data_IF_927289039693
#
_entry.id   IF_927289039693
#
_cell.length_a   1.000
_cell.length_b   1.000
_cell.length_c   1.000
_cell.angle_alpha   90.00
_cell.angle_beta   90.00
_cell.angle_gamma   90.00
#
_symmetry.space_group_name_H-M   'P 1'
#
loop_
_entity.id
_entity.type
_entity.pdbx_description
1 polymer ?
#
# COMPACT_ATOMS: atom_id res chain seq x y z
N UNK A 1 -32.42 36.86 12.01
CA UNK A 1 -32.57 35.24 11.50
C UNK A 1 -31.56 35.55 10.44
N UNK A 2 -30.22 34.99 10.12
CA UNK A 2 -29.40 35.14 8.76
C UNK A 2 -30.28 34.02 8.09
N UNK A 3 -30.78 34.28 7.48
CA UNK A 3 -31.42 33.06 5.98
C UNK A 3 -30.56 33.28 4.86
N UNK A 4 -29.87 32.34 4.87
CA UNK A 4 -29.74 32.41 3.42
C UNK A 4 -29.62 31.72 2.56
N UNK A 5 -30.02 31.96 0.89
CA UNK A 5 -30.72 30.85 -0.03
C UNK A 5 -29.84 29.72 -0.26
N UNK A 6 -31.10 28.74 -1.19
CA UNK A 6 -29.42 27.94 -1.37
C UNK A 6 -28.39 27.69 -1.94
N UNK A 7 -28.55 28.38 -3.00
CA UNK A 7 -27.36 29.10 -3.71
C UNK A 7 -26.57 29.95 -3.29
N UNK A 8 -26.34 30.92 -2.16
CA UNK A 8 -25.67 31.54 -1.16
C UNK A 8 -25.33 30.20 0.05
N UNK A 9 -25.73 29.27 0.33
CA UNK A 9 -24.78 27.98 1.22
C UNK A 9 -23.96 27.22 0.21
N UNK A 10 -24.42 27.02 -1.15
CA UNK A 10 -24.05 26.71 -2.35
C UNK A 10 -22.53 27.42 -2.89
N UNK A 11 -22.86 28.72 -2.70
CA UNK A 11 -21.68 29.44 -2.60
C UNK A 11 -20.22 29.64 -2.13
N UNK A 12 -21.22 29.10 -0.41
CA UNK A 12 -20.15 29.55 0.67
C UNK A 12 -19.14 28.14 0.35
N UNK A 13 -20.18 26.83 0.40
CA UNK A 13 -19.24 26.02 -0.02
C UNK A 13 -18.59 25.53 -0.89
N UNK A 14 -18.44 26.27 -1.81
CA UNK A 14 -16.98 25.80 -3.34
C UNK A 14 -16.11 27.10 -2.83
N UNK A 15 -16.60 28.04 -2.23
CA UNK A 15 -15.50 29.06 -1.81
C UNK A 15 -14.44 28.29 -0.82
N UNK A 16 -15.27 27.56 0.25
CA UNK A 16 -14.03 27.02 1.58
C UNK A 16 -13.57 25.92 0.80
N UNK A 17 -14.31 25.67 -0.40
CA UNK A 17 -13.72 24.28 -1.06
C UNK A 17 -12.52 24.36 -1.24
N UNK A 18 -12.32 25.49 -2.01
CA UNK A 18 -11.38 26.53 -2.62
C UNK A 18 -10.03 26.52 -1.68
N UNK A 19 -10.81 27.62 -0.95
CA UNK A 19 -9.66 27.71 0.39
C UNK A 19 -9.02 26.87 0.79
N UNK A 20 -9.70 25.63 0.96
CA UNK A 20 -9.60 24.40 1.41
C UNK A 20 -8.23 23.65 0.84
N UNK A 21 -8.46 23.93 -0.19
CA UNK A 21 -7.61 23.41 -1.28
C UNK A 21 -6.43 24.55 -1.93
N UNK A 22 -6.53 25.60 -1.47
CA UNK A 22 -5.31 26.79 -1.44
C UNK A 22 -4.97 26.34 -0.34
N UNK A 23 -4.80 26.21 1.02
CA UNK A 23 -4.37 25.71 2.60
C UNK A 23 -3.61 24.56 2.18
N UNK A 24 -4.12 23.72 1.84
CA UNK A 24 -4.12 22.19 1.76
C UNK A 24 -3.10 21.87 1.17
N UNK A 25 -2.65 22.55 -0.34
CA UNK A 25 -1.58 22.39 -1.55
C UNK A 25 -0.59 23.21 -1.28
N UNK A 26 -0.66 24.32 -0.83
CA UNK A 26 0.04 25.12 0.42
C UNK A 26 1.37 24.35 1.29
N UNK A 27 0.27 23.70 2.04
CA UNK A 27 1.13 23.28 3.52
C UNK A 27 1.60 21.77 3.30
N UNK A 28 0.93 21.10 1.99
CA UNK A 28 1.85 19.53 1.70
C UNK A 28 2.89 20.57 0.70
N UNK A 29 3.13 21.43 -0.09
CA UNK A 29 4.15 21.28 -0.99
C UNK A 29 5.24 22.08 -0.39
N UNK A 30 4.88 22.75 1.04
CA UNK A 30 5.95 23.50 1.57
C UNK A 30 7.05 21.98 2.07
N UNK A 31 6.12 21.07 2.95
CA UNK A 31 6.38 19.57 3.63
C UNK A 31 7.44 19.03 2.66
N UNK A 32 6.48 18.99 1.37
CA UNK A 32 7.08 17.80 0.46
C UNK A 32 8.81 18.50 -0.32
N UNK A 33 8.28 19.68 -0.53
CA UNK A 33 9.48 20.37 -1.18
C UNK A 33 9.40 20.49 -2.40
N UNK A 34 8.08 20.29 -3.09
CA UNK A 34 7.49 19.88 -4.09
C UNK A 34 6.08 20.58 -4.31
N UNK A 35 5.81 21.24 -5.65
CA UNK A 35 4.45 21.80 -5.93
C UNK A 35 3.18 19.77 -5.39
N UNK A 36 2.52 20.12 -4.87
CA UNK A 36 1.14 19.00 -4.56
C UNK A 36 -0.14 20.07 -4.95
N UNK A 37 -0.82 19.29 -6.15
CA UNK A 37 -2.24 19.42 -6.06
C UNK A 37 -2.83 18.60 -4.79
N UNK A 38 -2.93 18.97 -3.61
CA UNK A 38 -3.52 18.11 -2.92
C UNK A 38 -4.96 17.98 -2.78
N UNK A 39 -5.97 16.58 -2.74
CA UNK A 39 -6.77 16.31 -2.31
C UNK A 39 -7.23 15.28 -3.42
N UNK A 40 -8.55 14.69 -3.30
CA UNK A 40 -9.41 13.94 -3.62
C UNK A 40 -9.45 13.97 -5.26
N UNK A 41 -10.38 15.33 -5.20
CA UNK A 41 -10.50 15.60 -6.53
C UNK A 41 -9.61 16.38 -7.39
N UNK A 42 -9.47 16.32 -8.27
CA UNK A 42 -8.25 16.91 -9.62
C UNK A 42 -8.39 18.15 -9.53
N UNK A 43 -9.58 18.88 -9.65
CA UNK A 43 -9.47 20.31 -9.84
C UNK A 43 -9.33 20.71 -8.41
N UNK A 44 -9.62 22.20 -8.03
CA UNK A 44 -8.62 23.16 -6.96
C UNK A 44 -10.12 23.16 -6.13
N UNK A 45 -10.56 21.75 -5.37
CA UNK A 45 -11.46 21.34 -4.80
C UNK A 45 -11.39 20.58 -3.44
N UNK A 46 -11.39 20.73 -2.24
CA UNK A 46 -11.46 19.88 -1.30
C UNK A 46 -13.22 20.00 -0.29
N UNK A 47 -13.80 19.34 -0.93
CA UNK A 47 -15.24 18.70 -0.59
C UNK A 47 -15.47 18.83 1.07
N UNK A 48 -14.33 18.11 2.14
CA UNK A 48 -14.07 18.03 3.24
C UNK A 48 -14.27 19.43 3.95
N UNK A 49 -13.40 20.66 3.51
CA UNK A 49 -13.61 22.15 3.98
C UNK A 49 -15.02 22.42 3.95
N UNK A 50 -15.08 22.65 2.29
CA UNK A 50 -16.86 23.53 1.99
C UNK A 50 -17.81 22.56 3.10
N UNK A 51 -18.06 21.35 3.29
CA UNK A 51 -18.55 20.76 4.05
C UNK A 51 -18.40 21.61 5.51
N UNK A 52 -17.53 20.97 5.48
CA UNK A 52 -17.17 21.56 7.33
C UNK A 52 -17.33 23.43 7.78
N UNK A 53 -17.07 24.00 6.54
CA UNK A 53 -17.48 25.13 6.78
C UNK A 53 -18.85 25.35 6.80
N UNK A 54 -19.74 24.71 5.44
CA UNK A 54 -21.31 25.18 6.03
C UNK A 54 -21.70 24.88 6.77
N UNK A 55 -21.47 23.34 7.69
CA UNK A 55 -21.84 22.49 8.74
C UNK A 55 -21.64 23.22 10.49
N UNK A 56 -20.62 24.32 10.37
CA UNK A 56 -20.06 24.99 11.51
C UNK A 56 -20.30 26.38 11.40
N UNK A 57 -20.97 27.14 10.25
CA UNK A 57 -22.08 28.11 9.58
C UNK A 57 -23.01 27.82 10.45
N UNK A 58 -23.52 26.83 10.33
CA UNK A 58 -25.21 26.41 10.18
C UNK A 58 -25.38 26.18 12.03
N UNK A 59 -24.54 25.11 12.41
CA UNK A 59 -24.68 24.66 13.65
C UNK A 59 -24.33 26.47 14.40
N UNK A 60 -23.52 26.97 14.18
CA UNK A 60 -23.23 28.22 15.17
C UNK A 60 -24.53 29.80 15.20
N UNK A 61 -25.14 29.51 14.24
CA UNK A 61 -26.09 30.42 13.75
C UNK A 61 -26.88 30.48 15.31
N UNK A 62 -27.41 29.62 15.86
CA UNK A 62 -28.47 29.72 16.97
C UNK A 62 -27.83 30.08 18.13
N UNK A 63 -26.36 30.07 18.18
CA UNK A 63 -25.34 30.73 19.39
C UNK A 63 -24.52 31.77 19.01
N UNK A 64 -24.66 32.16 18.20
CA UNK A 64 -24.00 33.39 17.59
C UNK A 64 -24.10 34.81 18.54
N UNK A 65 -22.80 35.36 19.15
CA UNK A 65 -22.49 35.88 20.26
C UNK A 65 -22.12 35.82 21.23
N UNK A 66 -21.89 33.99 21.53
CA UNK A 66 -21.26 33.09 22.57
C UNK A 66 -20.20 32.01 22.29
N UNK A 67 -19.24 32.82 22.55
CA UNK A 67 -18.29 32.27 21.84
C UNK A 67 -17.66 30.86 22.72
N UNK A 68 -18.14 30.62 23.63
CA UNK A 68 -18.03 29.35 24.15
C UNK A 68 -18.70 28.14 23.98
N UNK A 69 -20.07 28.53 23.57
CA UNK A 69 -20.98 27.51 23.00
C UNK A 69 -20.43 27.09 21.61
N UNK A 70 -20.30 28.67 20.59
CA UNK A 70 -19.81 28.37 19.27
C UNK A 70 -18.51 27.54 19.30
N UNK A 71 -17.44 27.97 20.34
CA UNK A 71 -16.46 26.76 20.06
C UNK A 71 -16.59 25.30 20.14
N UNK A 72 -17.11 24.63 21.50
CA UNK A 72 -17.85 23.63 21.62
C UNK A 72 -18.72 23.16 20.43
N UNK A 73 -19.57 23.95 20.17
CA UNK A 73 -20.57 22.82 18.87
C UNK A 73 -19.94 22.85 18.01
N UNK A 74 -18.70 24.12 17.04
CA UNK A 74 -17.96 23.86 16.44
C UNK A 74 -17.09 22.49 16.28
N UNK A 75 -16.57 22.25 17.43
CA UNK A 75 -15.74 21.54 18.03
C UNK A 75 -16.21 20.26 17.63
N UNK A 76 -17.37 20.03 18.51
CA UNK A 76 -17.60 18.61 18.11
C UNK A 76 -18.24 18.38 16.65
N UNK A 77 -18.61 19.37 15.94
CA UNK A 77 -19.65 19.67 14.66
C UNK A 77 -18.74 18.65 13.64
N UNK A 78 -17.33 19.94 13.87
CA UNK A 78 -16.43 19.37 12.78
C UNK A 78 -15.76 17.99 13.62
N UNK A 79 -15.25 17.41 14.60
CA UNK A 79 -14.95 16.11 15.15
C UNK A 79 -16.03 15.17 14.13
N UNK A 80 -17.19 15.34 14.41
CA UNK A 80 -18.26 14.30 14.36
C UNK A 80 -18.00 14.21 12.52
N UNK A 81 -18.12 15.23 11.88
CA UNK A 81 -18.17 15.27 10.39
C UNK A 81 -16.77 14.53 9.68
N UNK A 82 -15.61 14.62 10.85
CA UNK A 82 -14.54 13.99 10.16
C UNK A 82 -13.89 12.99 10.45
N UNK A 83 -14.93 12.40 11.33
CA UNK A 83 -14.77 10.94 11.83
C UNK A 83 -15.95 10.28 10.39
N UNK A 84 -16.99 10.57 10.41
CA UNK A 84 -17.76 10.05 9.59
C UNK A 84 -17.14 10.27 7.91
N UNK A 85 -16.23 11.12 7.55
CA UNK A 85 -15.71 11.21 6.70
C UNK A 85 -14.81 9.92 6.53
N UNK A 86 -13.97 10.40 7.00
CA UNK A 86 -12.57 9.23 7.47
C UNK A 86 -12.88 8.02 7.35
N UNK A 87 -14.35 7.58 7.94
CA UNK A 87 -14.50 6.27 8.11
C UNK A 87 -15.65 5.80 6.80
N UNK A 88 -16.01 6.63 6.28
CA UNK A 88 -16.32 6.55 4.58
C UNK A 88 -15.03 6.05 3.76
N UNK A 89 -14.12 7.36 3.35
CA UNK A 89 -13.65 7.23 2.50
C UNK A 89 -12.36 6.12 2.99
N UNK A 90 -12.55 5.45 3.75
CA UNK A 90 -11.22 3.89 4.38
C UNK A 90 -12.35 3.04 3.68
N UNK A 91 -13.19 2.62 4.28
CA UNK A 91 -14.61 1.80 4.25
C UNK A 91 -14.66 1.35 2.25
N UNK A 92 -15.41 2.82 1.52
CA UNK A 92 -14.85 3.20 0.13
C UNK A 92 -13.68 2.68 -0.87
N UNK A 93 -12.52 3.17 -0.01
CA UNK A 93 -11.63 2.88 -1.40
C UNK A 93 -10.57 2.41 -0.22
N UNK A 94 -10.63 2.03 0.55
CA UNK A 94 -9.56 0.85 1.71
C UNK A 94 -8.01 2.09 1.89
N UNK A 95 -8.57 3.38 1.62
CA UNK A 95 -7.18 3.52 1.51
C UNK A 95 -7.74 4.99 2.78
N UNK A 96 -6.38 5.68 4.08
CA UNK A 96 -6.71 6.37 4.80
C UNK A 96 -5.95 7.95 4.17
N UNK A 97 -7.02 8.67 4.20
CA UNK A 97 -6.35 10.33 3.77
C UNK A 97 -5.19 11.28 4.73
N UNK A 98 -5.74 11.02 5.99
CA UNK A 98 -5.40 11.29 7.38
C UNK A 98 -5.35 9.84 8.09
N UNK A 99 -4.10 10.28 9.12
CA UNK A 99 -3.75 9.14 10.05
C UNK A 99 -3.02 9.82 11.20
N UNK A 100 -4.22 9.73 12.60
CA UNK A 100 -3.71 10.46 13.83
C UNK A 100 -3.33 8.96 15.00
N UNK A 101 -3.11 7.87 14.45
CA UNK A 101 -2.55 6.54 15.06
C UNK A 101 -1.51 7.30 16.14
N UNK A 102 -0.55 7.81 15.88
CA UNK A 102 0.57 8.15 16.18
C UNK A 102 0.20 9.74 17.67
N UNK A 103 -1.35 9.83 17.48
CA UNK A 103 -1.32 10.92 18.21
C UNK A 103 -2.23 10.83 19.46
N UNK A 104 -1.56 11.28 20.57
CA UNK A 104 -2.54 11.30 22.26
C UNK A 104 -3.79 11.35 21.80
N UNK A 105 -4.79 10.89 22.78
CA UNK A 105 -6.00 10.76 22.88
C UNK A 105 -6.74 10.39 21.18
N UNK A 106 -6.54 9.60 20.45
CA UNK A 106 -6.83 9.47 19.12
C UNK A 106 -8.01 8.39 19.37
N UNK A 107 -8.93 8.45 18.29
CA UNK A 107 -10.13 7.32 18.36
C UNK A 107 -9.58 6.65 17.22
N UNK A 108 -9.47 5.45 16.81
CA UNK A 108 -9.03 4.61 16.22
C UNK A 108 -8.27 5.53 14.79
N UNK A 109 -7.47 6.13 15.24
CA UNK A 109 -6.57 7.08 13.92
C UNK A 109 -7.43 8.29 13.31
N UNK A 110 -8.42 8.37 12.95
CA UNK A 110 -9.09 9.29 12.83
C UNK A 110 -9.89 10.84 12.98
N UNK A 111 -9.56 10.45 14.41
CA UNK A 111 -9.69 12.00 15.19
C UNK A 111 -8.60 11.65 15.99
N UNK A 112 -8.38 13.18 16.59
CA UNK A 112 -7.48 13.05 17.54
C UNK A 112 -8.02 14.89 18.27
N UNK A 113 -7.91 14.67 20.14
CA UNK A 113 -8.49 15.28 20.94
C UNK A 113 -7.37 17.00 20.11
N UNK A 114 -6.11 17.14 20.11
CA UNK A 114 -5.29 18.14 19.50
C UNK A 114 -6.11 18.72 18.43
N UNK A 115 -6.89 17.94 17.01
CA UNK A 115 -7.59 18.13 16.32
C UNK A 115 -9.03 18.93 16.45
N UNK A 116 -9.53 18.68 17.48
CA UNK A 116 -10.83 18.54 18.35
C UNK A 116 -10.94 20.12 18.42
N UNK A 117 -9.66 19.98 19.67
CA UNK A 117 -9.41 21.32 20.28
C UNK A 117 -9.58 22.79 19.22
N UNK A 118 -8.64 22.11 18.25
CA UNK A 118 -7.67 23.64 16.59
C UNK A 118 -9.15 23.51 16.25
N UNK A 119 -10.21 22.64 15.72
CA UNK A 119 -11.85 23.00 14.96
C UNK A 119 -12.26 23.76 15.84
N UNK A 120 -12.18 23.84 17.10
CA UNK A 120 -13.32 24.68 17.97
C UNK A 120 -12.66 25.97 17.67
N UNK A 121 -11.33 26.40 18.09
CA UNK A 121 -10.77 27.57 17.57
C UNK A 121 -11.29 28.15 16.08
N UNK A 122 -10.91 27.21 15.50
CA UNK A 122 -10.89 27.58 13.88
C UNK A 122 -12.20 27.91 13.12
N UNK A 123 -13.07 27.32 13.96
CA UNK A 123 -15.05 27.76 14.09
C UNK A 123 -14.92 29.10 14.31
N UNK A 124 -14.17 29.71 15.08
CA UNK A 124 -14.42 30.64 15.58
C UNK A 124 -14.07 31.63 14.69
N UNK A 125 -12.22 31.46 14.29
CA UNK A 125 -11.93 32.59 13.45
C UNK A 125 -13.07 32.47 11.74
N UNK A 126 -13.25 30.76 12.25
CA UNK A 126 -13.75 31.12 10.85
C UNK A 126 -15.39 31.65 10.38
N UNK A 127 -16.22 31.97 11.65
CA UNK A 127 -17.45 32.66 11.47
C UNK A 127 -17.09 33.88 11.74
N UNK A 128 -16.12 34.54 12.45
CA UNK A 128 -16.07 36.04 13.17
C UNK A 128 -15.47 37.04 12.15
N UNK A 129 -14.21 35.82 11.20
CA UNK A 129 -13.01 36.46 10.81
C UNK A 129 -13.10 36.53 9.44
N UNK A 130 -13.21 34.95 9.32
CA UNK A 130 -13.08 34.85 7.75
C UNK A 130 -14.59 35.12 6.67
N UNK A 131 -16.15 34.42 7.55
CA UNK A 131 -17.09 34.55 7.06
C UNK A 131 -17.40 36.37 6.48
N UNK A 132 -17.31 37.02 7.28
CA UNK A 132 -18.09 38.47 7.18
C UNK A 132 -17.70 38.90 6.22
N UNK A 133 -15.84 38.97 5.55
CA UNK A 133 -15.70 39.34 4.14
C UNK A 133 -16.44 38.13 3.03
N UNK A 134 -16.21 36.75 3.36
CA UNK A 134 -17.03 36.27 2.52
C UNK A 134 -18.48 36.31 2.15
N UNK A 135 -19.49 36.58 3.06
CA UNK A 135 -20.67 36.85 3.10
C UNK A 135 -20.61 38.17 2.02
N UNK A 136 -20.28 39.36 2.60
CA UNK A 136 -20.22 40.64 1.97
C UNK A 136 -19.92 40.47 0.35
N UNK A 137 -18.70 39.64 0.04
CA UNK A 137 -18.95 39.65 -1.60
C UNK A 137 -19.96 38.33 -2.00
N UNK A 138 -20.00 37.61 -1.69
CA UNK A 138 -21.26 36.82 -1.76
C UNK A 138 -22.24 37.68 -2.52
N UNK A 139 -22.86 38.76 -1.18
CA UNK A 139 -23.94 39.35 -1.52
C UNK A 139 -23.90 40.52 -2.23
N UNK A 140 -22.75 41.31 -2.38
CA UNK A 140 -22.13 41.96 -3.80
C UNK A 140 -23.15 41.23 -5.11
N UNK A 141 -23.06 40.14 -4.99
CA UNK A 141 -22.97 39.31 -6.60
C UNK A 141 -24.63 39.43 -6.72
N UNK A 142 -25.00 39.59 -7.87
CA UNK A 142 -26.71 39.73 -8.48
C UNK A 142 -27.46 38.35 -8.61
N UNK A 143 -28.09 38.29 -7.97
CA UNK A 143 -28.67 36.96 -7.37
C UNK A 143 -29.14 35.99 -8.73
N UNK A 144 -29.38 36.57 -9.91
CA UNK A 144 -29.40 35.69 -11.02
C UNK A 144 -27.97 35.20 -11.12
N UNK A 145 -26.93 36.03 -11.13
CA UNK A 145 -25.41 36.11 -11.46
C UNK A 145 -25.25 34.97 -11.05
N UNK A 146 -25.00 34.82 -9.36
CA UNK A 146 -24.99 33.86 -8.57
C UNK A 146 -25.14 32.56 -9.11
N UNK A 147 -26.68 32.09 -8.98
CA UNK A 147 -27.45 31.35 -9.53
C UNK A 147 -27.03 30.84 -10.54
N UNK A 148 -26.32 31.29 -11.91
CA UNK A 148 -25.68 30.84 -12.71
C UNK A 148 -24.21 30.57 -12.22
N UNK A 149 -23.62 31.12 -11.60
CA UNK A 149 -22.21 30.76 -11.47
C UNK A 149 -22.44 29.40 -10.23
N UNK A 150 -23.26 29.13 -9.47
CA UNK A 150 -23.06 28.37 -8.90
C UNK A 150 -23.46 27.05 -9.28
N UNK A 151 -24.46 26.77 -10.29
CA UNK A 151 -24.58 25.74 -10.90
C UNK A 151 -23.82 25.56 -12.06
N UNK A 152 -23.25 26.34 -12.48
CA UNK A 152 -22.03 26.08 -13.79
C UNK A 152 -20.65 25.11 -12.76
N UNK A 153 -20.29 25.99 -11.66
CA UNK A 153 -19.74 25.06 -11.07
C UNK A 153 -20.16 23.70 -10.43
N UNK A 154 -20.92 23.84 -9.81
CA UNK A 154 -21.95 22.45 -9.58
C UNK A 154 -21.61 21.23 -10.74
N UNK A 155 -21.81 21.96 -11.56
CA UNK A 155 -21.50 20.66 -13.02
C UNK A 155 -20.54 20.12 -13.08
N UNK A 156 -19.12 21.27 -12.77
CA UNK A 156 -17.85 21.06 -13.45
C UNK A 156 -17.64 20.38 -11.96
N UNK A 157 -18.04 20.31 -10.81
CA UNK A 157 -17.31 20.28 -9.46
C UNK A 157 -18.35 18.30 -9.27
N UNK A 158 -19.66 18.10 -10.06
CA UNK A 158 -20.32 16.90 -9.65
C UNK A 158 -19.25 16.06 -10.88
N UNK A 159 -19.30 16.45 -11.89
CA UNK A 159 -17.92 15.93 -13.44
C UNK A 159 -16.62 15.41 -12.64
N UNK A 160 -16.16 16.23 -12.19
CA UNK A 160 -14.65 15.82 -11.27
C UNK A 160 -15.13 14.77 -10.00
N UNK A 161 -15.72 15.08 -9.32
CA UNK A 161 -15.99 13.97 -8.31
C UNK A 161 -16.44 12.52 -8.47
N UNK A 162 -17.35 12.32 -9.54
CA UNK A 162 -17.70 11.19 -9.88
C UNK A 162 -16.58 10.45 -10.50
N UNK A 163 -15.73 11.72 -11.53
CA UNK A 163 -14.03 11.12 -12.10
C UNK A 163 -13.07 10.38 -10.99
N UNK A 164 -13.14 10.95 -10.05
CA UNK A 164 -11.76 11.14 -9.39
C UNK A 164 -12.57 9.99 -8.34
N UNK A 165 -13.53 9.90 -8.11
CA UNK A 165 -13.91 8.84 -7.42
C UNK A 165 -14.09 7.38 -7.98
N UNK A 166 -14.97 7.08 -9.62
CA UNK A 166 -14.04 6.18 -10.46
C UNK A 166 -12.73 5.85 -10.08
N UNK A 167 -12.60 6.83 -9.90
CA UNK A 167 -10.56 6.72 -10.46
C UNK A 167 -9.89 5.86 -8.83
N UNK A 168 -10.62 6.45 -7.22
CA UNK A 168 -10.18 5.53 -6.31
C UNK A 168 -10.43 4.37 -6.29
N UNK A 169 -11.76 4.08 -6.59
CA UNK A 169 -12.30 2.51 -6.78
C UNK A 169 -11.58 1.50 -7.63
N UNK A 170 -10.87 2.14 -8.97
CA UNK A 170 -10.08 1.37 -9.47
C UNK A 170 -8.91 1.51 -8.93
N UNK A 171 -8.28 2.48 -8.25
CA UNK A 171 -7.82 2.26 -7.54
C UNK A 171 -7.46 1.23 -6.71
N UNK A 172 -8.39 0.94 -5.47
CA UNK A 172 -8.69 0.08 -5.00
C UNK A 172 -8.46 -0.98 -5.20
N UNK A 173 -9.42 -1.38 -6.58
CA UNK A 173 -8.88 -2.72 -7.48
C UNK A 173 -7.53 -3.10 -7.09
N UNK A 174 -6.75 -2.41 -7.84
CA UNK A 174 -5.35 -2.20 -8.15
C UNK A 174 -4.54 -3.08 -6.89
N UNK A 175 -5.00 -2.26 -5.66
CA UNK A 175 -4.26 -2.53 -4.25
C UNK A 175 -4.91 -3.86 -3.99
N UNK A 176 -5.93 -4.67 -4.06
CA UNK A 176 -5.86 -5.66 -3.70
C UNK A 176 -5.77 -6.88 -4.40
N UNK A 177 -5.82 -6.37 -6.26
CA UNK A 177 -4.49 -7.49 -6.68
C UNK A 177 -3.17 -7.77 -6.49
N UNK A 178 -2.42 -5.99 -6.11
CA UNK A 178 -1.54 -6.29 -5.87
C UNK A 178 -1.30 -6.89 -4.24
N UNK A 179 -2.19 -6.84 -3.31
CA UNK A 179 -2.15 -7.71 -2.35
C UNK A 179 -1.95 -9.33 -2.39
N UNK A 180 -3.06 -9.52 -2.98
CA UNK A 180 -3.19 -11.19 -3.62
C UNK A 180 -2.05 -11.29 -4.57
N UNK A 181 -1.90 -11.28 -4.97
CA UNK A 181 -0.28 -11.55 -5.82
C UNK A 181 0.77 -11.98 -4.73
N UNK A 182 1.02 -10.92 -4.01
CA UNK A 182 1.98 -11.04 -2.70
C UNK A 182 2.27 -11.98 -1.87
N UNK A 183 0.68 -11.97 -1.85
CA UNK A 183 0.19 -13.57 -0.72
C UNK A 183 0.72 -14.68 -1.55
N UNK A 184 0.20 -14.90 -2.70
CA UNK A 184 0.70 -15.92 -3.75
C UNK A 184 2.02 -16.13 -3.72
N UNK A 185 2.99 -14.97 -3.71
CA UNK A 185 4.12 -15.28 -3.85
C UNK A 185 5.20 -15.69 -2.41
N UNK A 186 4.67 -15.29 -1.22
CA UNK A 186 5.34 -15.32 -0.30
C UNK A 186 4.67 -17.11 -0.13
N UNK A 187 3.71 -17.32 -0.54
CA UNK A 187 2.61 -19.14 -0.54
C UNK A 187 3.61 -19.94 -1.02
N UNK A 188 3.85 -19.58 -2.62
CA UNK A 188 4.92 -20.35 -3.48
C UNK A 188 6.28 -20.19 -3.06
N UNK A 189 7.15 -19.31 -2.54
CA UNK A 189 8.10 -19.39 -1.51
C UNK A 189 8.35 -20.12 -0.45
N UNK A 190 7.75 -19.88 0.22
CA UNK A 190 7.99 -21.20 1.53
C UNK A 190 8.14 -22.51 0.93
N UNK A 191 6.64 -22.91 0.01
CA UNK A 191 6.69 -24.35 -0.61
C UNK A 191 8.39 -24.31 -1.22
N UNK A 192 8.88 -23.52 -1.98
CA UNK A 192 10.21 -23.51 -2.44
C UNK A 192 10.85 -24.02 -1.62
N UNK A 193 11.20 -22.85 -0.15
CA UNK A 193 12.19 -23.15 1.16
C UNK A 193 11.94 -24.66 1.58
N UNK A 194 10.57 -25.00 1.76
CA UNK A 194 10.29 -26.54 2.24
C UNK A 194 10.98 -27.71 0.88
N UNK A 195 10.34 -27.14 0.19
CA UNK A 195 11.44 -28.69 -0.71
C UNK A 195 12.37 -28.83 -0.54
N UNK A 196 13.28 -26.96 -0.80
CA UNK A 196 15.05 -27.30 -0.75
C UNK A 196 15.56 -27.80 0.49
N UNK A 197 14.73 -27.85 1.51
CA UNK A 197 15.33 -28.19 2.54
C UNK A 197 15.08 -29.94 2.64
N UNK A 198 14.12 -30.36 1.61
CA UNK A 198 13.49 -31.74 2.05
C UNK A 198 14.75 -32.58 1.10
N UNK A 199 15.21 -32.16 -0.28
CA UNK A 199 15.62 -31.97 -1.21
C UNK A 199 17.22 -32.18 -0.71
N UNK A 200 17.92 -31.50 0.39
CA UNK A 200 19.38 -31.26 1.19
C UNK A 200 18.93 -32.43 2.13
N UNK A 201 17.96 -32.13 2.84
CA UNK A 201 18.10 -33.65 4.07
C UNK A 201 18.26 -34.75 3.38
N UNK A 202 17.37 -35.17 2.27
CA UNK A 202 17.70 -36.24 1.07
C UNK A 202 18.75 -36.87 0.76
N UNK A 203 19.77 -35.30 0.69
CA UNK A 203 21.12 -35.57 -0.01
C UNK A 203 22.23 -36.21 0.69
N UNK A 204 22.10 -35.26 1.98
CA UNK A 204 22.95 -35.35 3.33
C UNK A 204 22.09 -36.98 3.96
N UNK A 205 21.16 -37.49 3.67
CA UNK A 205 21.14 -38.27 4.66
C UNK A 205 21.77 -39.88 3.25
N UNK A 206 21.70 -39.33 2.17
CA UNK A 206 22.66 -40.16 0.90
C UNK A 206 23.62 -40.37 1.12
N UNK A 207 24.50 -39.35 2.07
CA UNK A 207 25.86 -39.03 2.34
C UNK A 207 26.43 -40.14 3.30
N UNK A 208 25.17 -39.80 4.26
CA UNK A 208 25.97 -40.66 5.68
C UNK A 208 25.79 -42.20 5.07
N UNK A 209 24.86 -42.54 4.50
CA UNK A 209 24.87 -44.15 4.15
C UNK A 209 25.53 -44.29 3.43
N UNK A 210 26.31 -43.44 2.51
CA UNK A 210 27.75 -43.68 1.82
C UNK A 210 28.98 -44.12 2.46
N UNK A 211 29.44 -42.74 3.59
CA UNK A 211 30.36 -42.81 4.87
C UNK A 211 30.05 -44.02 5.58
N UNK A 212 29.09 -44.66 6.06
CA UNK A 212 28.77 -45.98 6.81
C UNK A 212 28.97 -47.16 5.97
N UNK A 213 28.47 -47.45 5.14
CA UNK A 213 29.17 -48.29 4.06
C UNK A 213 30.23 -48.29 3.42
N UNK A 214 31.19 -47.16 3.27
CA UNK A 214 32.83 -47.15 3.62
C UNK A 214 33.43 -47.88 4.63
N UNK A 215 32.89 -47.48 5.84
CA UNK A 215 33.24 -47.64 7.01
C UNK A 215 33.26 -48.91 7.36
N UNK A 216 32.33 -49.41 7.32
CA UNK A 216 32.02 -51.00 7.11
C UNK A 216 33.27 -51.88 6.57
N UNK A 217 33.49 -51.22 5.11
CA UNK A 217 34.02 -52.06 3.74
C UNK A 217 35.41 -51.66 4.53
N UNK A 218 35.99 -50.48 5.20
CA UNK A 218 37.38 -50.71 5.32
C UNK A 218 37.38 -51.58 6.74
N UNK A 219 36.38 -52.12 7.33
CA UNK A 219 36.58 -52.84 8.91
C UNK A 219 36.40 -54.22 8.29
N UNK A 220 35.65 -54.58 6.82
CA UNK A 220 35.68 -55.66 6.59
C UNK A 220 37.21 -55.75 5.59
N UNK A 221 38.18 -54.77 5.35
CA UNK A 221 39.03 -54.77 4.92
C UNK A 221 40.27 -55.22 5.50
N UNK A 222 40.15 -54.31 7.07
CA UNK A 222 41.31 -54.50 8.25
C UNK A 222 41.37 -55.93 8.60
N UNK A 223 40.54 -56.87 8.19
CA UNK A 223 40.70 -58.16 8.64
C UNK A 223 41.49 -59.38 7.70
N UNK A 224 41.77 -58.68 6.55
CA UNK A 224 42.34 -59.60 5.61
C UNK A 224 43.74 -59.70 5.60
N UNK A 225 44.59 -60.92 5.70
CA UNK A 225 45.97 -60.54 5.90
C UNK A 225 47.12 -60.22 4.82
N UNK A 226 48.26 -60.04 5.02
CA UNK A 226 49.09 -58.59 4.73
C UNK A 226 49.81 -58.77 3.07
N UNK A 227 49.09 -60.00 2.55
CA UNK A 227 49.43 -60.38 1.50
C UNK A 227 48.47 -59.92 0.07
N UNK A 228 47.33 -59.72 0.65
CA UNK A 228 45.72 -59.46 0.25
C UNK A 228 45.79 -57.62 -0.23
N UNK A 229 46.59 -57.33 1.35
CA UNK A 229 46.49 -55.68 1.33
C UNK A 229 47.38 -54.89 0.61
N UNK A 230 48.60 -55.65 -0.11
CA UNK A 230 49.32 -54.95 -0.95
C UNK A 230 48.27 -55.14 -2.56
N UNK A 231 47.80 -56.04 -2.88
CA UNK A 231 46.96 -56.08 -4.14
C UNK A 231 45.32 -55.36 -4.26
N UNK A 232 45.63 -55.65 -3.08
CA UNK A 232 43.70 -54.47 -3.10
C UNK A 232 44.39 -52.93 -2.72
N UNK A 233 45.29 -52.61 -2.30
CA UNK A 233 46.10 -51.11 -2.26
C UNK A 233 45.70 -50.52 -3.67
N UNK A 234 46.89 -51.11 -4.81
CA UNK A 234 46.80 -51.09 -5.80
C UNK A 234 45.60 -50.77 -6.85
N UNK A 235 44.68 -52.06 -6.38
CA UNK A 235 43.43 -51.60 -7.07
C UNK A 235 42.42 -50.21 -6.29
N UNK A 236 42.49 -50.28 -5.17
CA UNK A 236 41.99 -49.30 -4.91
C UNK A 236 42.38 -47.58 -5.33
N UNK A 237 43.74 -47.45 -5.29
CA UNK A 237 44.40 -46.60 -6.08
C UNK A 237 43.84 -46.19 -7.70
N UNK A 238 43.80 -47.67 -8.59
CA UNK A 238 43.45 -47.73 -9.69
C UNK A 238 41.83 -46.78 -9.52
N UNK A 239 40.99 -47.21 -8.71
CA UNK A 239 39.63 -47.11 -8.23
C UNK A 239 39.49 -45.54 -7.83
N UNK A 240 40.71 -45.08 -6.97
CA UNK A 240 40.25 -43.93 -6.75
C UNK A 240 40.91 -42.99 -8.22
N UNK A 241 41.82 -43.18 -8.40
CA UNK A 241 42.15 -42.47 -9.89
C UNK A 241 40.92 -42.65 -11.14
N UNK A 242 40.14 -43.34 -11.20
CA UNK A 242 38.67 -43.70 -11.70
C UNK A 242 37.99 -42.70 -11.27
N UNK A 243 37.80 -42.72 -9.77
CA UNK A 243 37.14 -41.68 -9.34
C UNK A 243 36.98 -40.26 -8.88
N UNK A 244 37.88 -39.79 -9.37
CA UNK A 244 38.69 -38.17 -9.54
C UNK A 244 38.15 -38.21 -10.83
N UNK A 245 37.71 -39.39 -12.17
CA UNK A 245 37.15 -38.63 -13.34
C UNK A 245 36.03 -38.95 -13.05
N UNK A 246 35.08 -37.85 -14.12
CA UNK A 246 33.92 -37.13 -14.07
C UNK A 246 32.22 -38.20 -14.06
N UNK A 247 33.00 -40.02 -14.67
CA UNK A 247 32.20 -40.68 -14.55
C UNK A 247 31.28 -41.49 -13.51
N UNK A 248 32.16 -40.66 -12.18
CA UNK A 248 31.67 -41.36 -11.37
C UNK A 248 30.73 -40.57 -10.44
N UNK A 249 30.03 -39.01 -11.02
CA UNK A 249 29.26 -38.16 -10.29
C UNK A 249 28.47 -38.97 -11.64
N UNK A 250 28.25 -39.48 -12.38
CA UNK A 250 27.24 -40.15 -13.71
C UNK A 250 26.51 -41.53 -13.02
N UNK A 251 27.75 -42.44 -12.04
CA UNK A 251 26.82 -43.82 -11.60
C UNK A 251 26.28 -43.65 -10.67
N UNK A 252 26.58 -42.44 -9.57
CA UNK A 252 25.80 -41.87 -8.04
C UNK A 252 24.49 -41.61 -8.77
N UNK A 253 24.36 -41.23 -9.80
CA UNK A 253 23.27 -40.39 -10.75
C UNK A 253 22.44 -41.44 -11.20
N UNK A 254 23.48 -42.07 -11.97
CA UNK A 254 22.26 -43.49 -12.30
C UNK A 254 22.25 -44.70 -11.09
N UNK A 255 22.83 -44.56 -9.83
CA UNK A 255 22.64 -45.76 -8.98
C UNK A 255 21.04 -44.96 -8.18
N UNK A 256 21.41 -43.41 -8.10
CA UNK A 256 20.01 -42.90 -7.51
C UNK A 256 18.79 -42.89 -8.85
N UNK A 257 18.66 -42.70 -9.77
CA UNK A 257 18.09 -42.94 -10.47
C UNK A 257 17.22 -44.59 -11.05
N UNK A 258 17.75 -45.59 -10.38
CA UNK A 258 17.59 -47.05 -10.33
C UNK A 258 16.89 -47.31 -8.88
N UNK A 259 16.89 -46.37 -8.02
CA UNK A 259 16.19 -46.66 -6.78
C UNK A 259 14.90 -46.05 -6.49
N UNK A 260 14.57 -45.64 -7.53
CA UNK A 260 12.91 -44.47 -7.45
C UNK A 260 13.08 -43.41 -6.52
N UNK A 261 14.14 -43.20 -6.26
CA UNK A 261 14.74 -41.73 -5.16
C UNK A 261 15.16 -41.21 -6.32
N UNK A 262 15.41 -41.56 -7.64
CA UNK A 262 15.98 -40.10 -8.57
C UNK A 262 14.95 -39.76 -8.94
N UNK A 263 13.35 -40.30 -9.26
CA UNK A 263 12.58 -40.18 -10.03
C UNK A 263 11.59 -39.23 -9.45
N UNK A 264 11.43 -39.54 -7.79
CA UNK A 264 11.21 -38.29 -6.58
C UNK A 264 11.70 -37.31 -6.93
N UNK A 265 13.00 -36.90 -6.41
CA UNK A 265 13.89 -35.78 -6.63
C UNK A 265 13.51 -35.05 -8.10
N UNK A 266 13.47 -35.74 -8.83
CA UNK A 266 13.50 -35.30 -10.13
C UNK A 266 12.20 -34.48 -10.41
N UNK A 267 10.80 -34.87 -9.64
CA UNK A 267 9.62 -34.30 -9.60
C UNK A 267 9.66 -33.50 -8.96
N UNK A 268 10.32 -33.68 -7.59
CA UNK A 268 10.42 -31.98 -6.60
C UNK A 268 11.31 -31.46 -7.46
N UNK A 269 12.27 -31.27 -8.39
CA UNK A 269 13.19 -30.48 -9.01
C UNK A 269 12.23 -29.56 -10.32
N UNK A 270 11.47 -30.77 -10.65
CA UNK A 270 10.35 -29.80 -11.94
C UNK A 270 9.13 -29.06 -11.05
N UNK A 271 8.32 -29.47 -10.15
CA UNK A 271 7.82 -29.11 -9.72
C UNK A 271 7.99 -27.45 -8.99
N UNK A 272 9.54 -27.03 -8.29
CA UNK A 272 10.67 -26.33 -8.13
C UNK A 272 10.65 -25.51 -9.34
N UNK A 273 11.08 -25.93 -10.27
CA UNK A 273 11.15 -25.05 -11.62
C UNK A 273 9.89 -24.18 -12.11
N UNK A 274 8.86 -25.30 -11.82
CA UNK A 274 7.51 -24.38 -12.48
C UNK A 274 6.98 -23.74 -11.15
N UNK A 275 6.82 -23.36 -10.10
CA UNK A 275 6.98 -22.91 -8.89
C UNK A 275 7.61 -21.65 -9.34
N UNK A 276 8.66 -21.84 -9.72
CA UNK A 276 9.70 -20.13 -9.84
C UNK A 276 9.74 -19.42 -11.03
N UNK A 277 8.78 -20.56 -12.52
CA UNK A 277 8.56 -19.83 -13.14
C UNK A 277 7.09 -19.34 -13.13
N UNK A 278 6.25 -19.54 -12.54
CA UNK A 278 4.93 -18.63 -11.77
C UNK A 278 5.60 -17.96 -11.35
N UNK A 279 6.24 -17.65 -10.48
CA UNK A 279 6.39 -16.82 -9.64
C UNK A 279 7.23 -15.16 -10.47
N UNK A 280 8.04 -15.61 -11.27
CA UNK A 280 8.43 -15.04 -12.03
C UNK A 280 7.24 -14.57 -13.02
N UNK A 281 6.24 -14.87 -13.68
CA UNK A 281 5.42 -14.41 -14.34
C UNK A 281 3.81 -13.94 -13.34
N UNK A 282 4.00 -14.06 -12.08
CA UNK A 282 3.29 -12.87 -11.32
C UNK A 282 3.88 -11.83 -11.03
N UNK A 283 5.19 -11.83 -10.50
CA UNK A 283 5.72 -10.66 -11.01
C UNK A 283 6.27 -10.20 -12.02
N UNK A 284 5.80 -10.30 -13.12
CA UNK A 284 5.73 -9.47 -14.46
C UNK A 284 4.13 -9.34 -14.67
N UNK A 285 3.62 -9.98 -14.15
CA UNK A 285 1.39 -9.21 -14.35
C UNK A 285 1.71 -8.48 -12.78
N UNK A 286 2.48 -8.62 -11.96
CA UNK A 286 2.14 -7.33 -10.90
C UNK A 286 2.78 -5.88 -11.31
N UNK A 287 4.05 -5.95 -12.55
CA UNK A 287 4.02 -5.05 -12.88
C UNK A 287 2.94 -4.07 -13.70
N UNK A 288 1.74 -4.27 -13.64
CA UNK A 288 0.57 -4.22 -14.09
C UNK A 288 0.97 -2.33 -14.48
N UNK A 289 1.28 -1.87 -15.53
CA UNK A 289 0.76 -0.34 -15.81
C UNK A 289 -0.40 0.21 -15.12
N UNK A 290 0.26 0.63 -13.60
CA UNK A 290 -0.71 1.24 -12.55
C UNK A 290 -1.36 3.11 -14.03
N UNK A 291 -2.87 2.92 -14.23
CA UNK A 291 -3.53 4.26 -14.82
C UNK A 291 -2.83 5.68 -14.29
N UNK A 292 -1.87 6.42 -15.25
CA UNK A 292 -1.37 7.68 -15.19
C UNK A 292 -2.08 8.09 -14.26
N UNK A 293 -3.65 8.28 -13.74
CA UNK A 293 -4.72 8.73 -12.80
C UNK A 293 -4.88 8.79 -11.37
N UNK A 294 -4.37 7.40 -11.49
CA UNK A 294 -4.04 6.31 -10.07
C UNK A 294 -3.20 6.51 -9.49
N UNK A 295 -1.57 7.12 -10.58
CA UNK A 295 -0.80 7.42 -10.21
C UNK A 295 -0.61 8.82 -9.59
N UNK A 296 -1.48 9.80 -10.44
CA UNK A 296 -1.46 10.93 -9.68
C UNK A 296 -2.39 11.06 -8.58
N UNK A 297 -3.47 10.78 -7.85
CA UNK A 297 -3.98 10.38 -6.76
C UNK A 297 -3.43 9.69 -5.72
N UNK A 298 -2.48 9.10 -6.06
CA UNK A 298 -1.51 8.87 -5.24
C UNK A 298 -0.70 9.75 -4.71
N UNK A 299 0.38 10.46 -6.10
CA UNK A 299 0.95 11.77 -5.84
C UNK A 299 0.77 12.48 -5.09
N UNK A 300 -0.94 12.82 -5.15
CA UNK A 300 -1.64 14.15 -4.63
C UNK A 300 -1.64 13.84 -3.35
N UNK A 301 -1.35 12.82 -2.59
CA UNK A 301 -1.82 12.24 -1.14
C UNK A 301 -0.72 11.33 -0.66
N UNK A 302 0.35 11.81 -0.43
CA UNK A 302 1.55 11.76 0.12
C UNK A 302 1.16 10.92 1.45
N UNK A 303 0.45 11.26 2.36
CA UNK A 303 0.72 11.20 3.54
C UNK A 303 -0.46 10.15 4.41
N UNK A 304 -1.40 9.64 2.59
CA UNK A 304 -2.50 8.42 2.25
C UNK A 304 -1.58 7.02 2.74
N UNK A 305 -2.64 6.38 3.55
CA UNK A 305 -1.69 5.29 3.84
C UNK A 305 -3.38 4.15 3.56
N UNK A 306 -3.10 2.77 2.94
CA UNK A 306 -3.86 1.82 3.17
C UNK A 306 -3.71 0.94 4.49
N UNK A 307 -4.61 0.58 5.64
CA UNK A 307 -4.04 -0.40 6.54
C UNK A 307 -4.59 -1.99 6.45
N UNK A 308 -5.71 -1.75 4.89
CA UNK A 308 -6.20 -3.23 4.36
C UNK A 308 -5.83 -3.44 3.99
N UNK A 309 -4.75 -3.21 2.98
CA UNK A 309 -3.96 -3.58 1.86
C UNK A 309 -2.20 -3.00 2.35
N UNK A 310 -1.87 -3.06 3.02
CA UNK A 310 -0.39 -2.70 3.16
C UNK A 310 0.48 -2.90 2.42
N UNK A 311 0.65 -4.70 1.83
CA UNK A 311 1.83 -4.87 1.21
C UNK A 311 1.63 -4.08 -0.03
N UNK A 312 0.44 -3.73 -1.20
CA UNK A 312 0.25 -3.55 -1.84
C UNK A 312 0.45 -2.58 -1.89
N UNK A 313 0.02 -1.61 -1.23
CA UNK A 313 -0.01 0.32 -1.00
C UNK A 313 1.78 0.01 -0.72
N UNK A 314 2.42 -0.32 -0.09
CA UNK A 314 4.00 -0.34 0.07
C UNK A 314 4.90 -0.43 -1.29
N UNK A 315 3.77 -1.79 -2.07
CA UNK A 315 4.49 -2.16 -3.10
C UNK A 315 4.33 -0.91 -4.39
N UNK A 316 3.05 -0.30 -4.28
CA UNK A 316 2.63 0.77 -5.48
C UNK A 316 3.50 2.14 -5.22
N UNK A 317 3.72 2.46 -3.80
CA UNK A 317 4.60 3.83 -3.25
C UNK A 317 6.03 3.17 -3.37
N UNK A 318 7.25 2.21 -3.59
CA UNK A 318 8.27 2.08 -3.72
C UNK A 318 8.67 2.05 -5.39
N UNK A 319 6.99 1.34 -5.90
CA UNK A 319 7.92 1.50 -7.37
C UNK A 319 7.48 2.97 -7.91
N UNK A 320 6.55 3.69 -7.90
CA UNK A 320 6.70 4.95 -7.82
C UNK A 320 7.99 6.17 -7.40
N UNK A 321 9.00 5.64 -6.09
CA UNK A 321 9.64 6.30 -5.84
C UNK A 321 11.27 5.95 -6.50
N UNK A 322 10.98 4.48 -7.31
CA UNK A 322 12.15 4.19 -8.54
C UNK A 322 11.83 4.73 -9.91
N UNK A 323 10.48 4.90 -10.21
CA UNK A 323 9.95 5.80 -11.54
C UNK A 323 11.02 7.23 -11.40
N UNK A 324 10.25 8.00 -10.71
CA UNK A 324 10.85 9.45 -10.57
C UNK A 324 12.11 9.65 -10.72
N UNK A 325 13.04 8.51 -10.03
CA UNK A 325 14.76 8.85 -9.85
C UNK A 325 15.50 8.46 -11.83
N UNK A 326 14.41 7.40 -12.34
CA UNK A 326 14.68 7.12 -13.97
C UNK A 326 14.44 8.16 -14.23
N UNK A 327 13.21 9.03 -14.95
CA UNK A 327 13.11 10.16 -15.38
C UNK A 327 14.15 11.35 -14.88
N UNK A 328 14.93 11.57 -13.98
CA UNK A 328 15.48 12.57 -14.04
C UNK A 328 17.41 12.19 -13.89
N UNK A 329 17.48 11.15 -14.78
CA UNK A 329 18.83 10.87 -15.12
C UNK A 329 18.72 10.76 -16.77
#
# INVERSE_FOLDING_TARGET
MYTYSMTQWLAFFFIYCFFGWCFESVYVSVHEHRWVNRGFMTGPYIPLYGSGAVLMLFLTIPVRGNYLLMYIVGAIGATVLEYITGTVMENLFGVRYWDYTDKKFNFRGRICLEATVLWGFFTLVMVEVIQPPVEHMVMMINDRVLYYMTWGITVVFTFDFASSFRTAIDLKEVLIQAERAKEEVQRMQKRVEVLEAVVNDSLESAKDGMEVRWDEQKQRMALLTEERMTELARHMDALRKRLENSESIERIRETVETSGAGEKLEDIQNEMRQMRGRIEAMRMRARTKMHPRQLHMMLRNPSARSFKYQEGWRYLKNKMSRGEDNEKK
#
